data_IF_429062514936
#
_entry.id   IF_429062514936
#
_cell.length_a   1.000
_cell.length_b   1.000
_cell.length_c   1.000
_cell.angle_alpha   90.00
_cell.angle_beta   90.00
_cell.angle_gamma   90.00
#
_symmetry.space_group_name_H-M   'P 1'
#
loop_
_entity.id
_entity.type
_entity.pdbx_description
1 polymer ?
#
# COMPACT_ATOMS: atom_id res chain seq x y z
N UNK A 1 -17.46 3.13 46.29
CA UNK A 1 -16.98 4.23 45.79
C UNK A 1 -16.98 5.66 46.56
N UNK A 2 -17.65 5.38 47.63
CA UNK A 2 -17.94 7.00 48.77
C UNK A 2 -16.32 7.07 49.28
N UNK A 3 -15.36 5.89 49.14
CA UNK A 3 -14.11 5.96 49.92
C UNK A 3 -13.41 6.47 49.32
N UNK A 4 -13.38 5.90 47.97
CA UNK A 4 -12.44 6.44 47.17
C UNK A 4 -11.94 8.01 46.58
N UNK A 5 -13.44 8.74 46.76
CA UNK A 5 -14.09 9.64 47.07
C UNK A 5 -13.40 10.40 48.04
N UNK A 6 -13.37 10.68 49.03
CA UNK A 6 -12.90 10.67 50.28
C UNK A 6 -11.41 10.54 50.33
N UNK A 7 -10.92 9.80 49.92
CA UNK A 7 -9.26 9.81 49.76
C UNK A 7 -9.05 10.48 48.67
N UNK A 8 -9.50 10.65 47.51
CA UNK A 8 -8.87 11.44 46.40
C UNK A 8 -9.00 13.07 46.82
N UNK A 9 -10.02 13.17 47.45
CA UNK A 9 -10.43 14.98 48.47
C UNK A 9 -9.46 14.70 49.42
N UNK A 10 -8.96 14.28 50.24
CA UNK A 10 -7.91 14.17 51.14
C UNK A 10 -6.80 15.16 50.68
N UNK A 11 -6.13 13.90 50.10
CA UNK A 11 -4.84 13.77 49.08
C UNK A 11 -4.88 14.88 48.58
N UNK A 12 -5.81 15.68 47.84
CA UNK A 12 -6.03 17.26 46.55
C UNK A 12 -6.10 17.94 47.97
N UNK A 13 -6.33 18.00 49.14
CA UNK A 13 -6.04 19.08 50.16
C UNK A 13 -5.01 18.78 50.33
N UNK A 14 -4.06 18.17 51.02
CA UNK A 14 -2.70 17.75 50.97
C UNK A 14 -2.05 18.62 50.25
N UNK A 15 -1.82 18.20 49.30
CA UNK A 15 -0.99 18.97 48.07
C UNK A 15 -1.61 20.07 47.85
N UNK A 16 -2.73 20.72 47.93
CA UNK A 16 -2.98 21.92 47.78
C UNK A 16 -2.70 22.93 48.79
N UNK A 17 -2.45 22.39 50.27
CA UNK A 17 -2.08 22.80 51.47
C UNK A 17 -0.31 23.40 51.62
N UNK A 18 0.08 22.53 51.04
CA UNK A 18 2.23 22.21 51.27
C UNK A 18 2.82 22.87 50.01
N UNK A 19 2.26 24.18 50.33
CA UNK A 19 3.61 25.87 49.37
C UNK A 19 4.57 25.00 48.21
N UNK A 20 5.37 24.05 49.50
CA UNK A 20 6.32 23.32 48.37
C UNK A 20 6.45 22.83 47.35
N UNK A 21 5.34 22.00 47.32
CA UNK A 21 4.75 20.74 46.36
C UNK A 21 3.88 21.44 45.63
N UNK A 22 3.37 22.37 45.73
CA UNK A 22 2.83 23.44 44.73
C UNK A 22 3.71 24.27 43.66
N UNK A 23 4.86 24.96 44.21
CA UNK A 23 5.73 25.49 43.95
C UNK A 23 6.65 25.13 43.11
N UNK A 24 7.56 23.46 43.55
CA UNK A 24 8.28 22.40 43.10
C UNK A 24 8.44 21.50 43.21
N UNK A 25 6.78 20.95 43.23
CA UNK A 25 6.45 19.07 43.34
C UNK A 25 7.12 18.51 42.01
N UNK A 26 7.88 17.53 42.28
CA UNK A 26 8.11 16.73 41.05
C UNK A 26 8.27 15.33 41.14
N UNK A 27 7.57 14.81 40.57
CA UNK A 27 7.31 13.19 40.84
C UNK A 27 8.88 12.39 39.79
N UNK A 28 9.95 12.27 40.93
CA UNK A 28 11.57 12.33 40.93
C UNK A 28 11.28 10.41 40.36
N UNK A 29 10.48 9.43 41.20
CA UNK A 29 10.71 8.14 40.72
C UNK A 29 10.06 8.11 39.10
N UNK A 30 8.91 8.43 38.68
CA UNK A 30 8.83 8.46 37.15
C UNK A 30 9.58 8.98 36.57
N UNK A 31 10.26 10.52 37.14
CA UNK A 31 11.49 10.91 36.43
C UNK A 31 12.40 9.68 35.93
N UNK A 32 12.82 9.14 36.71
CA UNK A 32 13.92 7.85 36.93
C UNK A 32 13.50 6.77 36.30
N UNK A 33 12.15 6.04 36.33
CA UNK A 33 11.83 5.79 35.15
C UNK A 33 11.72 5.61 33.62
N UNK A 34 10.96 7.36 33.67
CA UNK A 34 11.51 7.49 32.18
C UNK A 34 13.01 7.59 31.47
N UNK A 35 13.68 8.20 32.54
CA UNK A 35 15.04 8.29 31.97
C UNK A 35 15.82 6.88 32.02
N UNK A 36 15.58 5.74 32.62
CA UNK A 36 15.65 4.17 32.38
C UNK A 36 15.02 4.17 30.91
N UNK A 37 14.09 3.82 30.76
CA UNK A 37 12.94 3.31 29.62
C UNK A 37 13.64 4.31 28.21
N UNK A 38 14.56 5.84 28.16
CA UNK A 38 14.78 6.48 27.42
C UNK A 38 16.05 5.40 26.92
N UNK A 39 16.78 5.56 27.81
CA UNK A 39 18.29 5.16 27.93
C UNK A 39 18.24 3.72 27.21
N UNK A 40 17.20 3.14 27.44
CA UNK A 40 16.92 1.61 27.39
C UNK A 40 16.62 1.68 25.61
N UNK A 41 15.67 2.38 25.34
CA UNK A 41 15.34 2.84 23.67
C UNK A 41 16.71 3.36 22.88
N UNK A 42 17.84 3.99 23.37
CA UNK A 42 18.79 4.52 22.90
C UNK A 42 19.68 3.74 22.47
N UNK A 43 19.73 2.48 23.49
CA UNK A 43 20.78 1.28 23.40
C UNK A 43 20.06 0.33 22.28
N UNK A 44 18.79 -0.11 21.97
CA UNK A 44 18.43 -0.95 21.41
C UNK A 44 18.19 -0.29 20.23
N UNK A 45 18.09 1.21 19.66
CA UNK A 45 18.46 1.77 18.55
C UNK A 45 19.63 1.83 18.33
N UNK A 46 20.74 2.10 18.78
CA UNK A 46 22.16 1.52 18.69
C UNK A 46 22.27 0.35 18.21
N UNK A 47 22.11 -0.48 18.55
CA UNK A 47 22.13 -2.22 18.20
C UNK A 47 21.87 -2.25 16.81
N UNK A 48 20.85 -1.88 16.54
CA UNK A 48 19.83 -1.66 15.54
C UNK A 48 20.33 -0.73 13.93
N UNK A 49 21.56 0.28 14.36
CA UNK A 49 22.36 0.87 14.02
C UNK A 49 23.31 0.24 13.57
N UNK A 50 24.08 -0.91 14.23
CA UNK A 50 25.39 -1.39 14.50
C UNK A 50 24.88 -2.89 13.69
N UNK A 51 24.06 -3.37 13.94
CA UNK A 51 23.53 -4.19 12.84
C UNK A 51 23.45 -4.12 11.65
N UNK A 52 22.94 -2.63 11.08
CA UNK A 52 22.35 -2.41 9.57
C UNK A 52 23.87 -1.48 9.39
N UNK A 53 24.71 -1.09 9.70
CA UNK A 53 25.83 -0.65 9.57
C UNK A 53 27.07 -2.01 9.57
N UNK A 54 26.88 -3.30 10.37
CA UNK A 54 27.33 -4.46 9.54
C UNK A 54 27.38 -5.20 8.53
N UNK A 55 25.25 -5.10 7.99
CA UNK A 55 25.37 -5.73 7.18
C UNK A 55 25.55 -4.84 5.50
N UNK A 56 25.41 -3.97 6.11
CA UNK A 56 26.19 -2.80 5.01
C UNK A 56 27.65 -2.76 4.52
N UNK A 57 28.27 -3.87 5.63
CA UNK A 57 29.48 -3.50 5.30
C UNK A 57 29.96 -5.22 4.43
N UNK A 58 29.03 -6.14 5.28
CA UNK A 58 29.26 -7.29 4.18
C UNK A 58 28.36 -7.64 3.36
N UNK A 59 27.19 -6.79 2.38
CA UNK A 59 26.59 -6.47 0.95
C UNK A 59 28.29 -5.89 0.54
N UNK A 60 28.95 -4.76 0.51
CA UNK A 60 29.89 -4.00 -0.02
C UNK A 60 30.44 -5.43 0.09
N UNK A 61 31.01 -6.21 0.62
CA UNK A 61 31.89 -7.22 0.31
C UNK A 61 31.73 -8.07 -0.81
N UNK A 62 30.31 -8.62 -0.74
CA UNK A 62 29.46 -9.20 -1.76
C UNK A 62 29.63 -8.74 -2.98
N UNK A 63 28.99 -7.62 -3.01
CA UNK A 63 29.07 -6.52 -4.40
C UNK A 63 30.60 -7.07 -5.04
N UNK A 64 31.38 -6.54 -4.50
CA UNK A 64 33.39 -6.48 -4.52
C UNK A 64 33.42 -7.75 -5.33
N UNK A 65 33.33 -9.18 -4.44
CA UNK A 65 32.95 -10.34 -4.95
C UNK A 65 32.27 -10.54 -6.08
N UNK A 66 31.35 -10.33 -6.15
CA UNK A 66 30.60 -10.36 -7.32
C UNK A 66 30.90 -9.97 -8.57
N UNK A 67 31.37 -8.82 -8.50
CA UNK A 67 32.30 -7.64 -9.72
C UNK A 67 33.64 -8.25 -10.20
N UNK A 68 34.26 -8.44 -9.25
CA UNK A 68 35.82 -9.39 -9.53
C UNK A 68 35.57 -10.57 -10.41
N UNK A 69 34.27 -11.31 -10.32
CA UNK A 69 33.73 -12.65 -10.64
C UNK A 69 33.33 -12.40 -12.07
N UNK A 70 32.75 -11.04 -12.44
CA UNK A 70 31.76 -10.84 -13.57
C UNK A 70 33.10 -10.03 -14.75
N UNK A 71 33.98 -9.67 -13.87
CA UNK A 71 34.99 -8.96 -14.64
C UNK A 71 35.84 -10.41 -15.67
N UNK A 72 36.20 -11.51 -14.72
CA UNK A 72 37.23 -12.49 -15.36
C UNK A 72 36.04 -13.16 -15.87
N UNK A 73 34.90 -13.54 -15.77
CA UNK A 73 34.06 -13.97 -16.78
C UNK A 73 34.44 -13.45 -17.86
N UNK A 74 34.11 -12.00 -17.84
CA UNK A 74 34.19 -11.05 -19.35
C UNK A 74 35.10 -11.19 -20.17
N UNK A 75 36.96 -11.21 -19.33
CA UNK A 75 37.36 -11.80 -19.84
C UNK A 75 37.98 -13.17 -20.43
N UNK A 76 37.73 -13.86 -20.07
CA UNK A 76 37.53 -15.42 -20.34
C UNK A 76 36.81 -15.32 -21.23
N UNK A 77 35.21 -15.02 -21.63
CA UNK A 77 35.07 -14.72 -23.02
C UNK A 77 35.89 -14.02 -23.84
N UNK A 78 36.20 -12.79 -23.56
CA UNK A 78 36.89 -12.06 -24.69
C UNK A 78 37.85 -12.51 -25.33
N UNK A 79 38.74 -13.31 -24.41
CA UNK A 79 39.96 -14.96 -24.79
C UNK A 79 39.65 -15.17 -25.29
N UNK A 80 38.10 -15.96 -25.59
CA UNK A 80 37.35 -17.33 -26.29
C UNK A 80 37.29 -16.66 -27.45
N UNK A 81 36.58 -15.86 -27.62
CA UNK A 81 36.26 -15.00 -28.53
C UNK A 81 37.56 -14.66 -29.62
N UNK A 82 38.92 -14.37 -29.34
CA UNK A 82 39.97 -14.15 -29.69
C UNK A 82 40.79 -15.36 -30.32
N UNK A 83 40.49 -16.63 -29.57
CA UNK A 83 40.71 -17.67 -29.76
C UNK A 83 40.68 -18.41 -30.68
N UNK A 84 38.93 -18.33 -30.62
CA UNK A 84 38.01 -18.42 -32.20
C UNK A 84 38.24 -18.01 -33.60
N UNK A 85 38.51 -16.76 -33.06
CA UNK A 85 38.96 -15.90 -34.59
C UNK A 85 40.24 -16.71 -35.05
N UNK A 86 41.14 -16.58 -34.11
CA UNK A 86 42.31 -16.95 -34.79
C UNK A 86 42.45 -18.55 -35.01
N UNK A 87 41.66 -19.30 -34.59
CA UNK A 87 41.79 -20.82 -35.06
C UNK A 87 40.78 -20.96 -36.44
N UNK A 88 39.10 -20.02 -36.69
CA UNK A 88 38.84 -20.08 -37.74
C UNK A 88 38.28 -19.22 -38.47
N UNK A 89 39.49 -17.92 -38.70
CA UNK A 89 39.45 -16.84 -39.51
C UNK A 89 40.60 -17.28 -39.98
N UNK A 90 41.10 -17.65 -41.11
CA UNK A 90 42.13 -17.85 -41.97
C UNK A 90 42.22 -16.41 -42.60
N UNK A 91 43.85 -15.97 -42.76
CA UNK A 91 44.11 -14.56 -43.45
C UNK A 91 43.85 -14.53 -44.93
N UNK A 92 42.69 -13.86 -45.59
CA UNK A 92 42.73 -14.23 -46.94
C UNK A 92 43.38 -13.55 -47.77
N UNK A 93 44.45 -12.52 -47.17
CA UNK A 93 45.58 -11.68 -47.73
C UNK A 93 47.06 -12.60 -47.21
N UNK A 94 46.86 -13.61 -47.12
CA UNK A 94 49.05 -14.49 -46.92
C UNK A 94 49.64 -14.43 -48.37
N UNK A 95 50.33 -13.56 -48.49
CA UNK A 95 51.00 -13.52 -49.40
C UNK A 95 51.49 -14.53 -50.00
N UNK A 96 51.87 -15.97 -49.17
CA UNK A 96 52.59 -16.98 -49.86
C UNK A 96 51.58 -17.52 -50.26
N UNK A 97 50.21 -17.54 -50.34
CA UNK A 97 48.92 -18.31 -51.23
C UNK A 97 49.03 -17.66 -52.77
N UNK A 98 49.00 -16.29 -52.99
CA UNK A 98 48.75 -15.58 -53.48
C UNK A 98 49.82 -16.20 -55.04
N UNK A 99 51.07 -16.67 -55.15
CA UNK A 99 52.01 -17.45 -55.94
C UNK A 99 51.45 -18.51 -56.40
N UNK A 100 50.80 -19.57 -56.50
CA UNK A 100 50.61 -20.96 -56.63
C UNK A 100 48.94 -20.92 -57.21
N UNK A 101 48.58 -20.15 -58.22
CA UNK A 101 47.66 -20.32 -59.00
C UNK A 101 47.49 -20.39 -60.63
N UNK A 102 47.49 -21.38 -60.97
CA UNK A 102 47.46 -21.66 -62.46
C UNK A 102 46.58 -21.19 -62.80
N UNK A 103 46.48 -19.87 -64.18
CA UNK A 103 45.47 -19.71 -65.00
C UNK A 103 44.11 -20.44 -65.38
N UNK A 104 44.59 -21.73 -65.61
CA UNK A 104 43.70 -22.83 -65.79
C UNK A 104 42.63 -22.73 -64.34
N UNK A 105 42.74 -22.66 -63.10
CA UNK A 105 41.55 -22.91 -61.99
C UNK A 105 40.92 -21.82 -61.93
N UNK A 106 41.17 -20.48 -62.65
CA UNK A 106 40.30 -19.05 -62.79
C UNK A 106 39.13 -19.39 -63.78
N UNK A 107 38.68 -20.24 -64.41
CA UNK A 107 37.74 -20.44 -65.47
C UNK A 107 36.56 -21.47 -64.96
N UNK A 108 36.65 -22.08 -63.90
CA UNK A 108 35.85 -23.05 -63.25
C UNK A 108 34.49 -22.71 -62.31
N UNK A 109 34.38 -21.16 -62.54
CA UNK A 109 32.98 -20.73 -61.57
C UNK A 109 31.37 -21.61 -62.50
N UNK A 110 30.96 -22.17 -61.94
CA UNK A 110 29.97 -22.64 -62.69
C UNK A 110 28.71 -21.63 -61.84
N UNK A 111 27.88 -20.74 -63.19
CA UNK A 111 27.69 -19.78 -62.48
C UNK A 111 25.84 -20.65 -62.48
N UNK A 112 25.62 -19.61 -60.94
CA UNK A 112 24.29 -20.38 -60.47
C UNK A 112 23.99 -21.17 -59.67
N UNK A 113 25.49 -21.01 -58.43
CA UNK A 113 25.11 -21.48 -56.97
C UNK A 113 24.19 -21.06 -56.22
N UNK A 114 23.60 -22.08 -55.79
CA UNK A 114 22.17 -22.39 -54.60
C UNK A 114 21.90 -21.62 -53.38
N UNK A 115 22.96 -21.38 -53.11
CA UNK A 115 23.38 -20.62 -51.99
C UNK A 115 23.69 -18.61 -52.41
N UNK A 116 24.02 -18.15 -53.43
CA UNK A 116 24.39 -16.91 -53.86
C UNK A 116 22.51 -16.29 -54.10
N UNK A 117 22.42 -15.55 -52.76
CA UNK A 117 21.19 -14.43 -52.94
C UNK A 117 21.57 -12.90 -53.33
N UNK A 118 21.17 -13.00 -54.75
CA UNK A 118 21.34 -11.70 -55.71
C UNK A 118 20.61 -10.35 -55.10
N UNK A 119 19.23 -10.52 -54.29
CA UNK A 119 18.52 -9.65 -53.82
C UNK A 119 18.76 -9.33 -51.90
N UNK A 120 19.71 -9.91 -51.14
CA UNK A 120 20.34 -10.15 -49.97
C UNK A 120 20.33 -8.85 -49.73
N UNK A 121 20.88 -7.76 -50.20
CA UNK A 121 21.02 -6.27 -50.32
C UNK A 121 19.39 -6.14 -50.09
N UNK A 122 18.56 -6.72 -50.98
CA UNK A 122 17.14 -6.13 -50.54
C UNK A 122 16.63 -6.50 -49.61
N UNK A 123 16.68 -7.87 -49.20
CA UNK A 123 16.42 -8.67 -48.31
C UNK A 123 16.88 -7.96 -46.87
N UNK A 124 17.85 -7.67 -46.64
CA UNK A 124 18.10 -7.20 -45.55
C UNK A 124 17.58 -5.59 -45.96
N UNK A 125 17.28 -4.93 -46.59
CA UNK A 125 16.57 -3.46 -46.39
C UNK A 125 15.35 -4.19 -46.19
N UNK A 126 14.60 -4.83 -45.90
CA UNK A 126 13.46 -5.49 -45.60
C UNK A 126 13.25 -5.61 -44.33
N UNK A 127 14.10 -6.53 -43.60
CA UNK A 127 14.41 -6.54 -42.68
C UNK A 127 14.56 -5.38 -41.78
N UNK A 128 15.82 -4.50 -41.91
CA UNK A 128 15.77 -3.40 -41.04
C UNK A 128 14.50 -2.72 -41.22
N UNK A 129 14.05 -2.43 -42.29
CA UNK A 129 12.72 -1.46 -42.51
C UNK A 129 11.80 -2.27 -41.32
N UNK A 130 11.43 -3.61 -41.30
CA UNK A 130 10.58 -4.73 -40.23
C UNK A 130 10.89 -3.77 -38.85
N UNK A 131 12.46 -4.01 -38.61
CA UNK A 131 13.01 -4.21 -36.99
C UNK A 131 12.70 -2.42 -36.68
N UNK A 132 13.02 -2.03 -37.49
CA UNK A 132 12.86 -0.04 -37.35
C UNK A 132 11.13 -0.29 -36.91
N UNK A 133 10.20 -0.08 -38.02
CA UNK A 133 8.94 -0.34 -37.51
C UNK A 133 8.54 -1.35 -36.07
N UNK A 134 8.85 -1.60 -35.35
CA UNK A 134 8.82 -2.82 -34.35
C UNK A 134 9.00 -2.22 -33.32
N UNK A 135 10.18 -1.35 -33.17
CA UNK A 135 11.13 -0.42 -32.74
C UNK A 135 10.25 0.41 -32.04
N UNK A 136 9.53 1.30 -33.30
CA UNK A 136 8.95 2.54 -33.29
C UNK A 136 7.63 2.59 -32.40
N UNK A 137 6.68 0.91 -32.88
CA UNK A 137 5.41 0.29 -32.16
C UNK A 137 5.75 0.50 -31.05
N UNK A 138 6.68 -0.41 -30.64
CA UNK A 138 6.62 -0.83 -29.28
C UNK A 138 7.25 0.28 -28.29
N UNK A 139 8.26 1.24 -28.59
CA UNK A 139 8.22 3.12 -27.71
C UNK A 139 7.52 3.51 -27.60
N UNK A 140 6.00 3.12 -28.78
CA UNK A 140 4.76 4.23 -28.95
C UNK A 140 3.74 3.54 -27.70
N UNK A 141 3.80 2.34 -28.12
CA UNK A 141 3.13 1.12 -26.43
C UNK A 141 3.23 1.85 -25.55
N UNK A 142 5.17 1.54 -25.20
CA UNK A 142 5.76 1.99 -23.75
C UNK A 142 5.41 3.32 -23.82
N UNK A 143 5.20 4.34 -24.28
CA UNK A 143 5.00 5.63 -23.84
C UNK A 143 3.34 5.98 -23.56
N UNK A 144 2.29 5.34 -24.13
CA UNK A 144 1.38 5.35 -24.31
C UNK A 144 0.73 4.56 -22.86
N UNK A 145 1.49 3.53 -22.32
CA UNK A 145 1.25 3.19 -20.72
C UNK A 145 1.47 4.27 -20.39
N UNK A 146 2.63 4.65 -19.98
CA UNK A 146 3.28 5.95 -19.05
C UNK A 146 2.30 6.88 -18.93
N UNK A 147 1.61 7.16 -20.52
CA UNK A 147 0.69 8.00 -20.11
C UNK A 147 -0.51 7.86 -19.24
N UNK A 148 -1.07 6.53 -19.70
CA UNK A 148 -2.11 5.74 -19.19
C UNK A 148 -1.59 5.83 -17.37
N UNK A 149 -0.93 5.61 -17.10
CA UNK A 149 -0.59 5.64 -15.59
C UNK A 149 -0.35 7.04 -15.11
N UNK A 150 0.09 7.84 -15.76
CA UNK A 150 0.09 9.19 -15.01
C UNK A 150 -1.15 10.09 -14.92
N UNK A 151 -2.11 9.69 -16.17
CA UNK A 151 -3.27 10.07 -15.57
C UNK A 151 -4.17 9.39 -14.60
N UNK A 152 -4.11 7.91 -14.54
CA UNK A 152 -4.40 7.06 -13.29
C UNK A 152 -4.08 7.44 -12.26
N UNK A 153 -2.82 8.04 -11.77
CA UNK A 153 -2.13 8.66 -10.73
C UNK A 153 -2.89 9.96 -10.60
N UNK A 154 -2.97 10.72 -11.30
CA UNK A 154 -3.47 12.20 -11.59
C UNK A 154 -4.77 12.00 -11.01
N UNK A 155 -5.81 11.20 -11.23
CA UNK A 155 -7.13 10.85 -11.05
C UNK A 155 -7.31 10.35 -9.64
N UNK A 156 -6.48 9.32 -9.16
CA UNK A 156 -6.24 9.12 -7.62
C UNK A 156 -5.61 10.19 -6.64
N UNK A 157 -5.00 11.25 -7.10
CA UNK A 157 -4.81 12.00 -6.41
C UNK A 157 -5.62 13.20 -6.47
N UNK A 158 -6.16 13.12 -7.21
CA UNK A 158 -7.79 14.36 -7.04
C UNK A 158 -8.53 14.01 -6.31
N UNK A 159 -9.07 12.76 -6.12
CA UNK A 159 -9.87 12.05 -5.75
C UNK A 159 -9.82 11.99 -3.94
N UNK A 160 -8.23 11.89 -3.60
CA UNK A 160 -8.01 12.19 -2.65
C UNK A 160 -7.84 13.67 -1.86
N UNK A 161 -7.92 14.66 -2.59
CA UNK A 161 -7.70 16.06 -2.36
C UNK A 161 -9.08 15.84 -2.39
N UNK A 162 -10.33 15.90 -3.16
CA UNK A 162 -11.43 16.09 -2.85
C UNK A 162 -12.37 15.42 -1.55
N UNK A 163 -11.62 14.04 -1.18
CA UNK A 163 -12.35 13.56 -0.16
C UNK A 163 -11.51 14.38 1.20
N UNK A 164 -10.57 14.98 1.05
CA UNK A 164 -9.97 15.46 2.24
C UNK A 164 -10.48 16.57 2.33
N UNK A 165 -10.36 17.54 1.64
CA UNK A 165 -11.53 18.40 1.48
C UNK A 165 -12.94 18.53 2.36
N UNK A 166 -14.02 17.04 1.48
CA UNK A 166 -15.02 16.99 2.28
C UNK A 166 -14.41 16.80 3.75
N UNK A 167 -13.29 15.74 4.41
CA UNK A 167 -13.51 15.26 5.40
C UNK A 167 -13.44 17.21 6.41
N UNK A 168 -12.59 17.89 5.77
CA UNK A 168 -12.36 19.03 6.63
C UNK A 168 -13.73 20.06 6.33
N UNK A 169 -14.79 19.46 5.28
CA UNK A 169 -15.68 20.54 5.71
C UNK A 169 -16.58 20.18 6.62
N UNK A 170 -16.55 18.46 6.75
CA UNK A 170 -17.50 18.19 7.88
C UNK A 170 -17.03 18.35 9.39
N UNK A 171 -15.52 18.10 9.45
CA UNK A 171 -15.08 19.11 10.39
C UNK A 171 -15.79 20.33 10.77
N UNK A 172 -15.64 20.71 10.32
CA UNK A 172 -15.34 22.39 10.95
C UNK A 172 -17.16 22.98 11.12
N UNK A 173 -18.21 21.97 10.33
CA UNK A 173 -19.79 21.40 10.78
C UNK A 173 -19.85 21.45 11.95
N UNK A 174 -19.14 20.03 12.42
CA UNK A 174 -19.11 19.14 13.64
C UNK A 174 -18.81 20.19 14.77
N UNK A 175 -17.43 21.18 14.65
CA UNK A 175 -16.77 21.93 15.85
C UNK A 175 -18.33 22.95 15.62
N UNK A 176 -18.91 23.42 14.71
CA UNK A 176 -19.52 24.46 14.78
C UNK A 176 -21.01 24.23 15.53
N UNK A 177 -21.35 22.91 15.39
CA UNK A 177 -22.48 22.36 15.73
C UNK A 177 -22.23 22.05 17.27
N UNK A 178 -21.32 21.35 17.95
CA UNK A 178 -20.70 21.38 19.33
C UNK A 178 -20.36 22.86 20.21
N UNK A 179 -20.25 23.84 19.02
CA UNK A 179 -20.25 25.38 19.37
C UNK A 179 -21.54 25.85 20.09
N UNK A 180 -22.29 25.52 18.79
CA UNK A 180 -23.78 25.89 19.00
C UNK A 180 -24.68 25.29 20.22
N UNK A 181 -24.30 23.79 20.33
CA UNK A 181 -24.99 23.05 21.52
C UNK A 181 -24.59 23.74 23.06
N UNK A 182 -23.06 23.76 22.78
CA UNK A 182 -22.71 24.22 23.88
C UNK A 182 -23.16 26.43 24.49
N UNK A 183 -23.37 26.59 23.34
CA UNK A 183 -23.65 28.26 23.67
C UNK A 183 -25.37 27.83 24.28
N UNK A 184 -26.03 26.64 23.78
CA UNK A 184 -27.75 26.13 23.87
C UNK A 184 -27.69 26.11 25.44
N UNK A 185 -26.84 25.26 25.41
CA UNK A 185 -26.67 24.73 26.85
C UNK A 185 -25.95 25.29 28.24
N UNK A 186 -25.31 26.46 27.38
CA UNK A 186 -24.57 27.47 28.44
C UNK A 186 -25.88 28.48 28.94
N UNK A 187 -26.49 29.32 27.67
CA UNK A 187 -28.30 30.24 27.85
C UNK A 187 -29.44 29.33 28.90
N UNK A 188 -29.56 28.01 28.84
CA UNK A 188 -30.51 27.01 29.27
C UNK A 188 -29.69 27.15 30.57
N UNK A 189 -28.53 27.15 31.03
CA UNK A 189 -28.39 27.08 32.32
C UNK A 189 -28.22 28.47 32.81
N UNK A 190 -28.10 29.52 32.16
CA UNK A 190 -28.39 31.27 32.79
C UNK A 190 -29.71 31.19 32.74
N UNK A 191 -30.81 30.77 31.91
CA UNK A 191 -32.54 30.96 32.39
C UNK A 191 -32.79 30.42 33.28
N UNK A 192 -32.29 29.11 33.63
CA UNK A 192 -32.41 27.88 34.57
C UNK A 192 -32.10 28.55 36.15
N UNK A 193 -30.48 29.38 36.11
CA UNK A 193 -30.26 30.04 37.40
C UNK A 193 -30.83 31.07 37.85
N UNK A 194 -31.88 32.09 36.66
CA UNK A 194 -32.40 33.09 36.51
C UNK A 194 -33.89 32.72 37.04
N UNK A 195 -34.29 31.94 36.60
CA UNK A 195 -35.51 31.46 36.92
C UNK A 195 -35.77 31.07 38.52
N UNK A 196 -34.39 30.39 38.53
CA UNK A 196 -34.50 29.66 40.06
C UNK A 196 -33.98 31.09 41.34
N UNK A 197 -33.23 31.94 41.35
CA UNK A 197 -33.34 33.10 41.60
C UNK A 197 -34.68 33.92 42.28
N UNK A 198 -35.50 34.13 41.01
CA UNK A 198 -37.02 34.46 41.02
C UNK A 198 -37.47 33.90 41.99
N UNK A 199 -37.64 32.52 41.15
CA UNK A 199 -38.48 31.49 42.63
C UNK A 199 -38.11 31.78 43.91
N UNK A 200 -36.82 31.79 44.41
CA UNK A 200 -35.97 32.15 45.46
C UNK A 200 -36.62 33.53 45.89
N UNK A 201 -36.24 34.67 45.30
CA UNK A 201 -37.00 35.83 45.51
C UNK A 201 -38.33 35.92 46.06
N UNK A 202 -39.41 35.07 44.83
CA UNK A 202 -40.67 35.36 45.67
C UNK A 202 -41.09 34.59 46.62
N UNK A 203 -40.16 33.40 47.21
CA UNK A 203 -39.83 32.61 48.49
C UNK A 203 -39.39 33.23 49.95
N UNK A 204 -38.58 34.64 49.34
CA UNK A 204 -38.49 35.08 50.17
C UNK A 204 -39.05 36.27 50.46
N UNK A 205 -39.86 36.84 49.60
CA UNK A 205 -41.59 37.64 49.42
C UNK A 205 -42.54 37.10 50.46
N UNK A 206 -42.40 35.88 49.93
CA UNK A 206 -43.88 35.44 50.83
C UNK A 206 -43.54 35.08 51.96
N UNK A 207 -41.87 34.71 52.59
CA UNK A 207 -41.83 34.28 53.88
C UNK A 207 -41.82 35.71 54.70
N UNK A 208 -41.31 36.60 54.28
CA UNK A 208 -42.23 38.08 54.67
C UNK A 208 -43.31 38.45 54.62
N UNK A 209 -43.86 38.05 53.72
CA UNK A 209 -45.08 38.48 54.11
C UNK A 209 -46.02 37.38 54.87
N UNK A 210 -45.36 35.95 55.08
CA UNK A 210 -46.16 35.31 55.85
C UNK A 210 -45.70 35.21 57.32
N UNK A 211 -44.54 35.95 57.66
CA UNK A 211 -43.92 36.89 58.59
C UNK A 211 -44.61 37.98 59.10
N UNK A 212 -44.52 38.95 58.51
CA UNK A 212 -45.84 39.85 58.66
C UNK A 212 -47.09 39.66 59.04
N UNK A 213 -48.11 38.47 58.61
CA UNK A 213 -49.36 38.27 58.32
C UNK A 213 -49.22 36.84 60.07
N UNK A 214 -48.21 36.56 59.89
CA UNK A 214 -47.97 35.61 61.52
C UNK A 214 -48.20 36.71 62.88
N UNK A 215 -47.79 37.72 62.29
CA UNK A 215 -47.47 39.08 63.34
C UNK A 215 -48.88 39.60 63.42
N UNK A 216 -49.73 39.31 62.44
CA UNK A 216 -51.27 39.97 62.15
C UNK A 216 -52.38 38.99 62.90
N UNK A 217 -52.02 37.34 62.32
CA UNK A 217 -52.35 36.45 62.83
C UNK A 217 -52.77 36.05 64.40
N UNK A 218 -51.31 36.52 64.83
CA UNK A 218 -51.41 36.62 66.45
C UNK A 218 -52.44 37.46 66.96
N UNK A 219 -52.99 38.03 66.60
CA UNK A 219 -54.07 39.23 66.76
C UNK A 219 -55.55 38.99 66.23
N UNK A 220 -55.80 38.08 65.50
CA UNK A 220 -57.25 37.49 65.35
C UNK A 220 -57.12 36.26 64.76
N UNK A 221 -58.13 35.10 65.40
CA UNK A 221 -57.60 34.24 64.70
C UNK A 221 -58.19 33.77 63.53
N UNK A 222 -58.40 31.77 63.35
CA UNK A 222 -58.79 30.96 62.43
C UNK A 222 -60.10 31.49 61.12
N UNK A 223 -60.16 31.51 59.82
CA UNK A 223 -60.49 29.73 59.68
C UNK A 223 -60.78 30.07 57.78
N UNK A 224 -60.76 28.88 57.58
CA UNK A 224 -61.23 28.61 55.86
C UNK A 224 -60.80 28.59 54.44
N UNK A 225 -60.22 27.00 54.36
CA UNK A 225 -60.10 26.71 52.75
C UNK A 225 -60.89 27.02 51.87
N UNK A 226 -60.21 27.24 50.36
CA UNK A 226 -60.84 26.58 49.22
C UNK A 226 -59.90 26.53 48.09
N UNK A 227 -59.58 25.93 47.60
CA UNK A 227 -58.61 25.38 45.97
C UNK A 227 -58.75 26.62 44.43
N UNK A 228 -58.27 26.97 44.31
CA UNK A 228 -58.62 27.20 41.97
C UNK A 228 -57.44 27.71 41.73
N UNK A 229 -56.66 26.49 40.38
CA UNK A 229 -56.30 26.71 39.64
C UNK A 229 -55.26 28.10 38.94
N UNK A 230 -53.82 27.48 39.07
CA UNK A 230 -52.97 27.21 38.06
C UNK A 230 -52.54 26.95 36.76
N UNK A 231 -52.71 27.75 35.70
CA UNK A 231 -52.03 27.03 34.44
C UNK A 231 -50.98 26.44 34.30
N UNK A 232 -50.14 25.70 34.13
CA UNK A 232 -48.88 25.53 33.65
C UNK A 232 -48.47 24.54 33.99
N UNK A 233 -48.56 23.61 34.98
CA UNK A 233 -47.71 22.64 35.55
C UNK A 233 -48.07 21.47 34.77
N UNK A 234 -47.29 21.33 33.54
CA UNK A 234 -47.08 20.08 32.73
C UNK A 234 -46.14 19.70 33.37
N UNK A 235 -46.51 19.34 34.73
CA UNK A 235 -45.59 18.33 35.82
C UNK A 235 -45.98 16.70 35.30
N UNK A 236 -45.94 16.47 34.32
CA UNK A 236 -45.40 14.90 34.09
C UNK A 236 -43.98 14.88 34.88
N UNK A 237 -44.67 14.45 35.85
CA UNK A 237 -43.35 13.71 36.68
C UNK A 237 -42.30 12.73 35.60
N UNK A 238 -41.42 13.20 35.38
CA UNK A 238 -40.70 11.70 34.55
C UNK A 238 -40.68 10.57 34.84
N UNK A 239 -41.51 9.88 33.50
CA UNK A 239 -42.00 8.71 34.58
C UNK A 239 -41.25 7.61 34.96
N UNK A 240 -40.17 7.75 35.09
CA UNK A 240 -39.21 6.86 35.68
C UNK A 240 -38.05 7.56 36.91
N UNK A 241 -38.28 6.19 37.85
CA UNK A 241 -37.39 6.84 39.39
C UNK A 241 -36.26 7.27 38.84
N UNK A 242 -35.33 8.31 39.43
CA UNK A 242 -33.83 8.89 38.87
C UNK A 242 -32.89 7.59 38.98
N UNK A 243 -32.96 6.70 39.60
CA UNK A 243 -32.92 5.31 40.37
C UNK A 243 -32.52 4.24 38.86
N UNK A 244 -33.95 4.46 38.19
CA UNK A 244 -34.14 3.40 37.25
C UNK A 244 -33.28 4.34 35.94
N UNK A 245 -33.04 5.62 35.65
CA UNK A 245 -32.16 5.70 35.00
C UNK A 245 -30.90 6.09 34.72
N UNK A 246 -30.46 5.43 36.37
CA UNK A 246 -28.78 5.57 36.42
C UNK A 246 -28.71 3.89 36.47
N UNK A 247 -29.65 3.18 36.48
CA UNK A 247 -28.88 1.80 36.07
C UNK A 247 -29.23 1.62 34.49
N UNK A 248 -30.56 2.28 33.92
CA UNK A 248 -30.37 2.40 32.34
C UNK A 248 -29.32 2.30 31.57
N UNK A 249 -28.32 3.87 32.06
CA UNK A 249 -27.51 4.28 31.60
C UNK A 249 -26.47 2.71 32.10
N UNK A 250 -26.11 2.78 32.96
CA UNK A 250 -24.60 1.63 33.59
C UNK A 250 -25.10 0.02 32.58
N UNK A 251 -26.20 -0.17 32.22
CA UNK A 251 -26.55 -1.02 31.42
C UNK A 251 -25.89 -0.84 29.73
N UNK A 252 -26.07 0.67 29.49
CA UNK A 252 -25.90 1.48 28.14
C UNK A 252 -24.49 1.08 28.21
N UNK A 253 -23.89 1.54 28.83
CA UNK A 253 -22.59 1.35 29.37
C UNK A 253 -21.78 0.02 29.07
N UNK A 254 -22.15 -1.17 29.83
CA UNK A 254 -21.76 -2.42 29.78
C UNK A 254 -22.23 -2.87 28.28
N UNK A 255 -23.28 -2.54 28.05
CA UNK A 255 -23.87 -3.42 26.52
C UNK A 255 -22.83 -2.92 25.45
N UNK A 256 -22.54 -1.97 25.44
CA UNK A 256 -21.55 -1.19 24.59
C UNK A 256 -20.11 -1.86 24.98
N UNK A 257 -19.94 -1.73 26.15
CA UNK A 257 -18.37 -2.58 26.14
C UNK A 257 -18.45 -4.11 25.54
N UNK A 258 -20.30 -4.71 25.66
CA UNK A 258 -19.62 -5.64 25.45
C UNK A 258 -19.99 -5.96 23.84
N UNK A 259 -20.43 -5.20 23.02
CA UNK A 259 -20.74 -5.03 21.60
C UNK A 259 -19.47 -4.64 20.92
N UNK A 260 -18.43 -3.86 21.99
CA UNK A 260 -17.08 -3.28 21.23
C UNK A 260 -16.11 -4.80 21.25
N UNK A 261 -16.31 -5.83 22.64
CA UNK A 261 -16.06 -7.23 22.39
C UNK A 261 -16.09 -7.81 21.78
N UNK A 262 -17.70 -8.26 21.58
CA UNK A 262 -17.90 -9.49 20.25
C UNK A 262 -17.19 -8.56 19.01
N UNK A 263 -17.55 -7.57 18.67
CA UNK A 263 -16.57 -6.60 17.45
C UNK A 263 -15.23 -6.35 17.22
N UNK A 264 -14.67 -7.00 17.84
CA UNK A 264 -12.84 -7.32 18.63
C UNK A 264 -13.05 -8.44 17.78
N UNK A 265 -13.39 -9.59 18.38
CA UNK A 265 -13.50 -10.97 18.61
C UNK A 265 -13.98 -11.55 17.02
N UNK A 266 -14.66 -10.62 15.94
CA UNK A 266 -14.77 -11.25 14.73
C UNK A 266 -13.78 -10.20 14.00
N UNK A 267 -13.45 -9.33 14.27
CA UNK A 267 -11.84 -8.14 13.81
C UNK A 267 -11.34 -9.63 13.87
N UNK A 268 -11.02 -9.93 14.65
CA UNK A 268 -9.76 -10.90 14.88
C UNK A 268 -9.72 -12.18 13.98
N UNK A 269 -11.25 -13.07 14.21
CA UNK A 269 -11.75 -14.02 13.06
C UNK A 269 -11.72 -13.20 11.84
N UNK A 270 -12.11 -12.34 11.08
CA UNK A 270 -11.67 -12.40 9.81
C UNK A 270 -10.53 -11.74 9.48
N UNK A 271 -9.22 -11.49 10.08
CA UNK A 271 -8.00 -10.99 10.03
C UNK A 271 -7.32 -12.54 9.95
N UNK A 272 -7.69 -13.66 10.69
CA UNK A 272 -7.15 -15.10 10.47
C UNK A 272 -7.64 -15.72 9.42
N UNK A 273 -8.69 -15.92 8.74
CA UNK A 273 -9.40 -16.07 7.34
C UNK A 273 -8.59 -14.94 6.38
N UNK A 274 -8.47 -14.27 6.57
CA UNK A 274 -7.85 -13.34 5.22
C UNK A 274 -6.57 -13.85 5.15
N UNK A 275 -5.53 -14.26 6.70
CA UNK A 275 -4.36 -14.46 6.44
C UNK A 275 -4.12 -16.25 5.97
N UNK A 276 -5.29 -16.88 6.35
CA UNK A 276 -5.02 -18.13 5.70
C UNK A 276 -5.56 -18.20 4.21
N UNK A 277 -6.48 -17.65 3.57
CA UNK A 277 -6.63 -16.99 2.65
C UNK A 277 -5.21 -16.97 1.97
N UNK A 278 -4.98 -15.46 1.80
CA UNK A 278 -3.96 -15.55 1.67
C UNK A 278 -2.50 -16.25 1.59
N UNK A 279 -2.02 -17.10 2.48
CA UNK A 279 -1.67 -18.52 2.27
C UNK A 279 -1.90 -19.39 1.30
N UNK A 280 -2.59 -19.71 1.83
CA UNK A 280 -3.97 -20.87 0.77
C UNK A 280 -3.00 -20.28 -0.72
N UNK A 281 -3.79 -18.82 -1.35
CA UNK A 281 -3.47 -17.87 -2.45
C UNK A 281 -1.91 -18.45 -2.90
N UNK A 282 -0.92 -17.90 -2.09
CA UNK A 282 0.60 -18.11 -2.19
C UNK A 282 1.10 -19.55 -2.68
N UNK A 283 0.09 -20.57 -2.51
CA UNK A 283 0.57 -22.16 -2.32
C UNK A 283 0.01 -22.55 -4.03
N UNK A 284 -1.48 -22.25 -4.26
CA UNK A 284 -1.54 -22.23 -5.67
C UNK A 284 -0.68 -21.56 -6.36
N UNK A 285 -0.14 -20.54 -6.59
CA UNK A 285 0.86 -20.04 -7.37
C UNK A 285 1.68 -20.40 -7.43
N UNK A 286 2.58 -21.18 -6.77
CA UNK A 286 3.05 -21.63 -6.68
C UNK A 286 3.77 -22.87 -7.12
N UNK A 287 2.68 -23.82 -7.29
CA UNK A 287 2.18 -24.74 -7.62
C UNK A 287 2.06 -24.58 -9.10
N UNK A 288 1.60 -23.61 -9.51
CA UNK A 288 1.12 -23.16 -10.57
C UNK A 288 2.56 -22.77 -11.11
N UNK A 289 3.29 -21.98 -11.00
CA UNK A 289 4.19 -21.96 -11.19
C UNK A 289 5.26 -22.82 -11.95
N UNK A 290 5.12 -23.81 -10.62
CA UNK A 290 5.96 -25.01 -10.99
C UNK A 290 5.20 -25.78 -12.09
N UNK A 291 4.06 -26.15 -12.47
CA UNK A 291 3.23 -26.71 -13.66
C UNK A 291 3.69 -25.83 -14.84
N UNK A 292 3.84 -24.99 -14.59
CA UNK A 292 4.21 -23.75 -15.98
C UNK A 292 5.47 -24.12 -16.34
N UNK A 293 6.39 -24.32 -15.45
CA UNK A 293 7.82 -24.49 -15.76
C UNK A 293 8.01 -25.83 -16.67
N UNK A 294 7.38 -27.15 -15.77
CA UNK A 294 7.34 -28.29 -16.37
C UNK A 294 6.74 -28.46 -17.99
N UNK A 295 5.62 -27.71 -18.23
CA UNK A 295 4.81 -27.28 -19.65
C UNK A 295 6.14 -26.74 -20.28
N UNK A 296 6.51 -25.76 -20.27
CA UNK A 296 7.52 -24.93 -21.02
C UNK A 296 9.08 -25.91 -21.15
N UNK A 297 9.45 -26.51 -20.13
CA UNK A 297 10.55 -27.59 -20.60
C UNK A 297 10.35 -28.69 -21.52
N UNK A 298 8.96 -29.46 -21.32
CA UNK A 298 8.54 -30.39 -22.39
C UNK A 298 7.81 -29.15 -23.90
N UNK A 299 8.06 -28.31 -23.42
CA UNK A 299 7.43 -27.87 -25.27
C UNK A 299 8.67 -27.57 -25.66
N UNK A 300 9.77 -26.79 -25.48
CA UNK A 300 10.98 -26.41 -25.30
C UNK A 300 11.82 -27.89 -25.84
N UNK A 301 11.68 -29.36 -25.28
CA UNK A 301 12.15 -30.79 -25.60
C UNK A 301 11.50 -30.98 -26.64
N UNK A 302 9.69 -31.15 -27.06
CA UNK A 302 9.66 -31.11 -28.58
C UNK A 302 9.98 -30.48 -29.45
N UNK A 303 9.80 -28.88 -29.57
CA UNK A 303 10.83 -28.23 -30.10
C UNK A 303 11.83 -28.82 -30.95
N UNK A 304 13.11 -28.83 -29.98
CA UNK A 304 13.98 -29.74 -30.00
C UNK A 304 14.11 -30.68 -31.14
N UNK A 305 13.16 -31.48 -30.78
CA UNK A 305 12.90 -33.08 -31.49
C UNK A 305 12.80 -32.45 -32.60
N UNK A 306 11.52 -31.59 -33.01
CA UNK A 306 10.98 -31.09 -34.58
C UNK A 306 12.21 -30.42 -35.19
N UNK A 307 12.63 -29.52 -34.49
CA UNK A 307 13.99 -28.73 -35.10
C UNK A 307 14.76 -29.28 -35.70
N UNK A 308 15.64 -30.99 -35.14
CA UNK A 308 16.45 -31.78 -35.52
C UNK A 308 15.48 -33.01 -36.50
N UNK A 309 14.34 -33.44 -36.73
CA UNK A 309 13.60 -33.71 -37.58
C UNK A 309 13.44 -32.84 -38.61
N UNK A 310 13.26 -31.73 -38.40
CA UNK A 310 13.22 -30.76 -39.59
C UNK A 310 14.62 -30.74 -40.36
N UNK A 311 15.39 -30.66 -39.95
CA UNK A 311 16.91 -30.90 -40.50
C UNK A 311 17.61 -32.17 -40.78
N UNK A 312 17.21 -33.31 -40.54
CA UNK A 312 17.09 -34.49 -40.87
C UNK A 312 16.03 -35.03 -42.41
N UNK A 313 15.44 -34.14 -42.47
CA UNK A 313 13.78 -34.02 -43.30
C UNK A 313 13.71 -33.48 -44.61
N UNK A 314 14.91 -32.56 -44.66
CA UNK A 314 15.14 -31.68 -45.23
C UNK A 314 15.51 -32.56 -47.07
N UNK A 315 14.80 -32.48 -47.77
CA UNK A 315 15.85 -33.37 -48.75
C UNK A 315 16.73 -32.98 -49.26
N UNK A 316 18.00 -33.59 -49.93
CA UNK A 316 18.84 -33.15 -50.47
C UNK A 316 18.21 -33.19 -52.02
N UNK A 317 18.31 -31.54 -52.08
CA UNK A 317 17.79 -31.59 -53.38
C UNK A 317 19.10 -31.74 -54.32
N UNK A 318 18.63 -33.07 -54.71
CA UNK A 318 20.02 -33.04 -55.57
C UNK A 318 19.84 -32.04 -57.15
N UNK A 319 20.70 -31.58 -57.63
CA UNK A 319 21.48 -30.23 -58.02
C UNK A 319 20.39 -30.81 -58.90
N UNK A 320 19.37 -30.69 -60.20
CA UNK A 320 18.68 -30.96 -60.55
C UNK A 320 18.99 -31.38 -62.30
N UNK A 321 18.92 -33.22 -62.30
CA UNK A 321 19.88 -33.90 -62.97
C UNK A 321 19.26 -33.47 -64.33
N UNK A 322 19.88 -33.01 -65.39
CA UNK A 322 19.29 -32.69 -66.66
C UNK A 322 19.77 -34.20 -67.46
N UNK A 323 18.74 -34.72 -67.99
CA UNK A 323 18.52 -36.27 -68.27
C UNK A 323 19.23 -36.16 -70.19
N UNK A 324 19.69 -37.32 -69.96
CA UNK A 324 19.81 -37.31 -71.87
C UNK A 324 18.64 -36.87 -72.66
N UNK A 325 17.86 -37.08 -72.30
CA UNK A 325 16.60 -37.03 -72.83
C UNK A 325 16.11 -35.02 -73.99
N UNK A 326 16.45 -34.68 -72.66
CA UNK A 326 17.20 -32.77 -72.91
C UNK A 326 18.07 -32.76 -73.82
N UNK A 327 19.01 -33.21 -73.98
CA UNK A 327 20.03 -32.88 -75.41
C UNK A 327 19.51 -33.13 -76.50
N UNK A 328 18.59 -34.54 -76.20
CA UNK A 328 18.12 -34.98 -77.71
C UNK A 328 16.74 -34.08 -78.20
N UNK A 329 16.56 -32.86 -78.04
CA UNK A 329 15.88 -31.81 -78.59
C UNK A 329 16.15 -30.67 -79.04
N UNK A 330 17.87 -30.60 -79.09
CA UNK A 330 18.27 -30.22 -79.98
C UNK A 330 18.94 -30.74 -81.12
N UNK A 331 18.61 -29.51 -82.25
CA UNK A 331 19.00 -30.20 -83.78
C UNK A 331 18.13 -31.13 -84.47
N UNK A 332 16.93 -31.13 -83.98
CA UNK A 332 15.82 -32.03 -84.59
C UNK A 332 15.15 -31.09 -85.73
N UNK A 333 15.26 -30.17 -85.74
CA UNK A 333 14.43 -29.45 -87.30
C UNK A 333 15.87 -29.03 -88.09
N UNK A 334 15.79 -28.99 -89.35
CA UNK A 334 17.27 -28.63 -90.83
C UNK A 334 16.74 -26.96 -91.03
N UNK A 335 16.09 -26.44 -90.23
CA UNK A 335 15.97 -25.41 -90.53
C UNK A 335 16.84 -24.14 -90.14
#
# INVERSE_FOLDING_TARGET
MHNAEILGATHRKQRTSSEKTRTCGVDVEGIKEQVKEKRKQEEEDKKKQDAHAANMLHNSRVASVLQSREEKEKRAMEKAIVSYRHQHQHDPNDPRRCGRTDPADAQMMLPGLAGEDPDSGGRLRRQREQLREWLVQQQREREARRRRLQAEERRYVQSTEDMNAKAAQLERLEVETRKAAAVNTQEYNKAKVKAEEKRQQEQDRMDKASQAEATKQLLMGADVSVPGLCPGSDRRDPPESLQQVLQYQQYQIEEKRRIEMMKKQEEDREERVRLDSARAALLIERQQAKLNRQLRQHLDSTNVKLAEIHEQSKPDIERGHIDDSFFSKFNTSRR
#
